data_IF_346291250541
#
_entry.id   IF_346291250541
#
_cell.length_a   1.000
_cell.length_b   1.000
_cell.length_c   1.000
_cell.angle_alpha   90.00
_cell.angle_beta   90.00
_cell.angle_gamma   90.00
#
_symmetry.space_group_name_H-M   'P 1'
#
loop_
_entity.id
_entity.type
_entity.pdbx_description
1 polymer ?
#
# COMPACT_ATOMS: atom_id res chain seq x y z
N UNK A 1 16.79 24.89 -1.32
CA UNK A 1 18.55 25.02 -1.97
C UNK A 1 18.56 23.57 -0.68
N UNK A 2 19.65 22.82 -1.70
CA UNK A 2 20.46 21.72 -0.94
C UNK A 2 21.46 22.39 -0.38
N UNK A 3 21.87 21.62 0.88
CA UNK A 3 23.44 22.23 1.12
C UNK A 3 24.35 20.84 0.90
N UNK A 4 25.20 20.86 0.84
CA UNK A 4 25.95 19.92 0.80
C UNK A 4 27.21 19.96 1.24
N UNK A 5 27.37 19.18 2.63
CA UNK A 5 28.07 19.60 2.94
C UNK A 5 29.27 18.32 2.97
N UNK A 6 30.16 18.57 1.81
CA UNK A 6 31.19 18.06 1.79
C UNK A 6 32.51 17.37 2.45
N UNK A 7 33.29 16.97 2.47
CA UNK A 7 34.79 16.56 3.01
C UNK A 7 35.43 18.42 2.58
N UNK A 8 35.78 19.07 1.67
CA UNK A 8 36.15 20.18 1.75
C UNK A 8 35.22 21.32 3.07
N UNK A 9 34.34 21.00 3.94
CA UNK A 9 33.71 21.28 4.48
C UNK A 9 34.02 21.28 6.41
N UNK A 10 34.89 20.31 6.29
CA UNK A 10 35.45 19.83 7.53
C UNK A 10 36.20 20.62 7.91
N UNK A 11 36.01 21.05 9.23
CA UNK A 11 36.76 21.99 10.39
C UNK A 11 38.08 21.48 10.67
N UNK A 12 39.35 21.69 10.90
CA UNK A 12 39.87 21.51 12.07
C UNK A 12 39.67 22.60 13.49
N UNK A 13 40.30 22.21 14.58
CA UNK A 13 40.02 22.93 15.66
C UNK A 13 41.09 23.14 15.84
N UNK A 14 41.78 24.81 16.24
CA UNK A 14 43.37 24.91 16.66
C UNK A 14 43.01 25.40 17.68
N UNK A 15 43.72 25.18 19.05
CA UNK A 15 44.46 26.53 19.73
C UNK A 15 44.81 27.84 19.45
N UNK A 16 44.60 28.82 19.23
CA UNK A 16 45.11 30.12 19.09
C UNK A 16 46.05 29.98 20.68
N UNK A 17 47.14 30.34 20.99
CA UNK A 17 48.29 30.40 21.71
C UNK A 17 47.96 31.62 22.33
N UNK A 18 47.78 32.51 21.82
CA UNK A 18 47.85 34.40 21.45
C UNK A 18 46.30 34.65 22.38
N UNK A 19 45.35 34.35 21.92
CA UNK A 19 44.18 34.29 22.54
C UNK A 19 43.20 33.68 23.24
N UNK A 20 44.19 32.25 23.66
CA UNK A 20 43.71 31.05 24.05
C UNK A 20 42.51 30.50 23.99
N UNK A 21 41.67 30.82 22.40
CA UNK A 21 40.61 30.54 22.09
C UNK A 21 40.78 29.40 20.93
N UNK A 22 39.98 28.54 20.99
CA UNK A 22 39.67 27.62 19.82
C UNK A 22 39.03 28.28 18.76
N UNK A 23 40.17 27.98 17.45
CA UNK A 23 39.13 29.15 16.49
C UNK A 23 39.07 27.53 15.30
N UNK A 24 38.54 27.79 14.37
CA UNK A 24 37.81 26.92 13.58
C UNK A 24 38.14 27.18 12.30
N UNK A 25 39.08 26.69 11.74
CA UNK A 25 39.64 26.76 9.90
C UNK A 25 38.94 25.81 9.05
N UNK A 26 38.60 25.85 8.19
CA UNK A 26 38.14 25.23 7.07
C UNK A 26 39.03 24.26 6.62
N UNK A 27 39.38 23.04 6.32
CA UNK A 27 40.39 22.02 5.72
C UNK A 27 40.92 22.64 4.64
N UNK A 28 40.00 22.75 3.94
CA UNK A 28 40.00 23.20 1.85
C UNK A 28 39.31 24.47 2.01
N UNK A 29 39.85 25.62 1.47
CA UNK A 29 39.94 27.25 1.62
C UNK A 29 39.92 27.16 -0.52
N UNK A 30 38.75 27.71 -0.61
CA UNK A 30 38.21 28.00 -1.61
C UNK A 30 39.14 28.45 -3.04
N UNK A 31 40.01 29.25 -2.42
CA UNK A 31 40.89 30.04 -3.27
C UNK A 31 42.55 29.78 -3.61
N UNK A 32 42.66 28.37 -2.48
CA UNK A 32 44.26 27.84 -2.83
C UNK A 32 43.88 26.48 -3.59
N UNK A 33 45.32 26.21 -4.43
CA UNK A 33 45.04 24.70 -5.09
C UNK A 33 45.77 24.48 -4.20
N UNK A 34 45.78 23.61 -2.66
CA UNK A 34 46.34 23.12 -1.94
C UNK A 34 46.53 21.83 -2.35
N UNK A 35 48.02 20.97 -2.12
CA UNK A 35 48.35 20.10 -2.61
C UNK A 35 46.81 19.11 -1.62
N UNK A 36 45.98 17.83 -2.65
CA UNK A 36 45.37 17.88 -1.83
C UNK A 36 45.84 16.54 -1.10
N UNK A 37 47.07 16.26 -1.55
CA UNK A 37 47.53 15.20 -0.15
C UNK A 37 47.74 15.52 0.94
N UNK A 38 47.94 16.79 0.75
CA UNK A 38 48.33 17.40 2.62
C UNK A 38 46.88 17.62 3.22
N UNK A 39 45.57 17.66 2.65
CA UNK A 39 44.87 17.98 2.98
C UNK A 39 44.07 16.66 3.37
N UNK A 40 44.38 15.71 2.52
CA UNK A 40 43.64 14.24 3.35
C UNK A 40 44.61 13.93 4.24
N UNK A 41 45.67 14.15 4.42
CA UNK A 41 46.91 12.95 5.80
C UNK A 41 46.36 14.08 7.07
N UNK A 42 45.98 15.96 7.00
CA UNK A 42 45.37 16.11 7.78
C UNK A 42 43.63 16.00 8.23
N UNK A 43 42.98 15.49 7.33
CA UNK A 43 41.79 15.18 7.69
C UNK A 43 41.57 13.63 8.36
N UNK A 44 42.48 12.63 7.83
CA UNK A 44 42.59 11.46 8.36
C UNK A 44 43.53 11.10 9.53
N UNK A 45 44.16 11.73 9.83
CA UNK A 45 44.60 12.16 11.20
C UNK A 45 43.78 12.77 12.15
N UNK A 46 42.61 13.22 11.84
CA UNK A 46 41.84 14.10 12.79
C UNK A 46 40.40 13.22 13.56
N UNK A 47 41.42 12.85 15.06
CA UNK A 47 40.30 12.20 15.81
C UNK A 47 38.95 12.11 15.50
N UNK A 48 38.12 13.31 15.30
CA UNK A 48 36.77 13.65 15.51
C UNK A 48 36.23 13.22 14.30
N UNK A 49 36.77 13.02 13.13
CA UNK A 49 36.02 12.72 12.10
C UNK A 49 36.19 11.50 11.76
N UNK A 50 37.24 10.20 12.41
CA UNK A 50 37.22 9.34 12.64
C UNK A 50 36.61 7.95 13.04
N UNK A 51 35.78 7.34 12.27
CA UNK A 51 34.89 6.58 12.83
C UNK A 51 33.20 7.76 12.70
N UNK A 52 33.25 8.42 12.22
CA UNK A 52 32.20 9.60 11.82
C UNK A 52 31.73 9.50 10.68
N UNK A 53 32.91 10.30 9.83
CA UNK A 53 32.96 10.50 8.11
C UNK A 53 33.82 9.80 7.94
N UNK A 54 34.52 9.42 7.91
CA UNK A 54 35.69 8.19 7.37
C UNK A 54 35.66 6.96 8.22
N UNK A 55 35.98 5.94 7.51
CA UNK A 55 36.46 4.80 8.47
C UNK A 55 37.28 4.01 7.84
N UNK A 56 38.47 3.94 8.67
CA UNK A 56 39.47 3.13 8.19
C UNK A 56 39.46 2.31 7.65
N UNK A 57 38.97 1.19 7.73
CA UNK A 57 38.88 -0.15 7.82
C UNK A 57 38.46 -0.51 7.10
N UNK A 58 37.67 0.36 6.44
CA UNK A 58 36.60 -0.05 5.12
C UNK A 58 36.74 0.94 3.90
N UNK A 59 37.61 2.17 4.28
CA UNK A 59 37.79 3.30 3.44
C UNK A 59 36.75 3.78 2.91
N UNK A 60 35.90 3.96 3.80
CA UNK A 60 34.34 4.28 3.67
C UNK A 60 34.15 5.84 4.05
N UNK A 61 33.17 6.62 2.78
CA UNK A 61 33.42 8.19 3.15
C UNK A 61 31.85 8.39 3.44
N UNK A 62 31.73 9.52 4.41
CA UNK A 62 29.94 10.02 4.16
C UNK A 62 30.07 10.83 3.72
N UNK A 63 28.99 11.61 2.93
CA UNK A 63 28.64 12.44 2.56
C UNK A 63 27.36 12.78 3.01
N UNK A 64 27.06 14.03 3.66
CA UNK A 64 25.89 14.66 3.92
C UNK A 64 25.14 15.48 3.10
N UNK A 65 23.54 15.17 2.90
CA UNK A 65 22.73 15.59 2.19
C UNK A 65 22.21 16.44 2.89
N UNK A 66 21.89 17.93 3.26
CA UNK A 66 20.91 18.77 3.89
C UNK A 66 19.58 18.94 2.94
N UNK A 67 18.45 18.77 2.72
CA UNK A 67 17.18 18.44 2.40
C UNK A 67 16.49 19.30 2.80
N UNK A 68 15.75 20.53 2.38
CA UNK A 68 14.35 21.50 2.73
C UNK A 68 13.23 20.57 2.75
N UNK A 69 12.93 20.38 4.06
CA UNK A 69 11.95 20.03 4.88
C UNK A 69 10.97 20.36 4.03
N UNK A 70 10.40 21.60 3.82
CA UNK A 70 8.75 21.36 3.07
C UNK A 70 8.99 21.02 1.65
N UNK A 71 9.62 21.07 1.01
CA UNK A 71 10.21 20.74 -0.41
C UNK A 71 10.14 18.47 -0.17
N UNK A 72 10.80 18.52 1.01
CA UNK A 72 10.77 16.62 0.92
C UNK A 72 9.27 16.57 1.27
N UNK A 73 8.59 16.73 2.21
CA UNK A 73 7.17 16.75 2.23
C UNK A 73 5.93 17.30 1.30
N UNK A 74 6.98 17.59 0.37
CA UNK A 74 5.81 17.66 -1.04
C UNK A 74 5.62 16.69 -1.55
N UNK A 75 4.89 16.57 -3.14
CA UNK A 75 4.86 15.42 -4.17
C UNK A 75 5.99 16.10 -4.95
N UNK A 76 6.93 16.51 -5.02
CA UNK A 76 8.30 17.12 -5.45
C UNK A 76 9.26 15.96 -4.98
N UNK A 77 9.29 14.89 -3.73
CA UNK A 77 10.17 14.07 -2.82
C UNK A 77 10.55 13.06 -3.70
N UNK A 78 9.63 12.90 -4.76
CA UNK A 78 10.66 11.49 -5.34
C UNK A 78 10.92 11.89 -6.58
N UNK A 79 11.08 13.38 -7.30
CA UNK A 79 11.80 13.72 -8.20
C UNK A 79 12.93 14.09 -7.73
N UNK A 80 12.77 14.81 -6.59
CA UNK A 80 14.13 15.04 -6.07
C UNK A 80 15.40 14.16 -5.24
N UNK A 81 14.73 13.19 -4.71
CA UNK A 81 15.68 12.05 -4.62
C UNK A 81 16.04 10.95 -5.70
N UNK A 82 15.03 10.96 -7.14
CA UNK A 82 15.49 10.33 -7.93
C UNK A 82 16.54 11.13 -8.97
N UNK A 83 16.57 12.80 -8.77
CA UNK A 83 17.54 13.71 -9.55
C UNK A 83 18.49 13.19 -8.64
N UNK A 84 19.03 13.31 -7.47
CA UNK A 84 19.83 12.80 -6.02
C UNK A 84 20.47 11.53 -6.57
N UNK A 85 19.56 10.55 -7.05
CA UNK A 85 20.68 9.50 -7.21
C UNK A 85 20.64 9.40 -8.46
N UNK A 86 20.32 9.79 -9.47
CA UNK A 86 20.60 9.40 -10.61
C UNK A 86 21.63 10.31 -11.29
N UNK A 87 22.03 11.28 -10.34
CA UNK A 87 23.24 11.87 -10.41
C UNK A 87 24.31 11.73 -9.33
N UNK A 88 24.49 10.95 -8.51
CA UNK A 88 25.55 10.11 -7.96
C UNK A 88 25.83 8.58 -8.29
N UNK A 89 24.72 8.06 -9.36
CA UNK A 89 24.66 6.88 -9.57
C UNK A 89 25.67 6.86 -11.06
N UNK A 90 25.60 8.19 -11.74
CA UNK A 90 26.19 8.72 -13.03
C UNK A 90 27.75 9.05 -12.41
N UNK A 91 28.16 9.55 -11.05
CA UNK A 91 29.64 9.69 -10.58
C UNK A 91 30.08 8.54 -9.96
N UNK A 92 28.85 7.48 -9.55
CA UNK A 92 29.27 6.44 -9.37
C UNK A 92 30.08 5.12 -10.35
N UNK A 93 29.09 5.27 -11.48
CA UNK A 93 29.99 4.90 -12.64
C UNK A 93 31.05 5.23 -13.83
N UNK A 94 31.26 6.41 -13.15
CA UNK A 94 32.41 7.79 -14.21
C UNK A 94 33.81 6.86 -13.35
N UNK A 95 33.22 7.12 -12.16
CA UNK A 95 34.77 6.90 -11.23
C UNK A 95 35.06 5.53 -10.40
N UNK A 96 34.16 4.56 -10.86
CA UNK A 96 33.90 3.41 -10.55
C UNK A 96 33.86 2.68 -9.04
N UNK A 97 33.92 3.89 -8.57
CA UNK A 97 32.96 3.72 -6.97
C UNK A 97 31.66 3.24 -6.28
N UNK A 98 31.70 2.62 -5.85
CA UNK A 98 30.33 1.79 -4.73
C UNK A 98 29.56 3.19 -4.07
N UNK A 99 28.86 3.29 -4.46
CA UNK A 99 27.73 4.33 -3.12
C UNK A 99 26.73 3.57 -2.82
N UNK A 100 26.76 3.91 -1.51
CA UNK A 100 25.17 3.52 -0.90
C UNK A 100 24.24 4.46 -0.31
N UNK A 101 22.80 4.48 -0.39
CA UNK A 101 22.45 5.56 -0.15
C UNK A 101 21.59 5.15 1.26
N UNK A 102 21.65 6.27 2.00
CA UNK A 102 21.04 5.92 3.31
C UNK A 102 20.17 7.16 3.74
N UNK A 103 19.83 7.19 4.79
CA UNK A 103 18.91 8.16 5.24
C UNK A 103 17.43 8.69 5.17
N UNK A 104 16.24 9.27 6.05
CA UNK A 104 15.29 8.89 6.22
C UNK A 104 14.06 9.32 5.01
N UNK A 105 14.78 10.28 4.64
CA UNK A 105 13.74 10.69 3.21
C UNK A 105 14.16 9.72 2.31
N UNK A 106 15.53 9.32 1.78
CA UNK A 106 15.24 7.99 1.12
C UNK A 106 14.93 6.93 0.65
N UNK A 107 14.65 6.75 2.40
CA UNK A 107 14.03 5.43 2.46
C UNK A 107 13.06 5.28 2.77
N UNK A 108 11.75 6.43 3.19
CA UNK A 108 11.09 6.70 2.80
C UNK A 108 10.31 7.06 1.58
N UNK A 109 11.52 7.17 0.64
CA UNK A 109 10.59 7.65 -0.80
C UNK A 109 10.85 6.19 -1.42
N UNK A 110 12.05 5.67 -1.46
CA UNK A 110 11.96 4.01 -2.52
C UNK A 110 10.85 2.87 -1.48
N UNK A 111 10.13 2.89 -0.43
CA UNK A 111 9.07 2.56 0.72
C UNK A 111 8.33 3.26 0.15
N UNK A 112 7.82 4.07 0.00
CA UNK A 112 6.48 4.35 -0.72
C UNK A 112 6.18 4.43 -2.40
N UNK A 113 6.90 4.44 -3.42
CA UNK A 113 7.17 3.73 -4.30
C UNK A 113 7.07 2.35 -5.07
N UNK A 114 7.70 1.53 -3.56
CA UNK A 114 7.31 0.15 -3.69
C UNK A 114 6.30 -0.14 -3.44
N UNK A 115 5.76 0.66 -2.36
CA UNK A 115 4.41 -0.28 -1.66
C UNK A 115 3.52 0.56 -3.04
N UNK A 116 3.27 1.17 -3.44
CA UNK A 116 2.58 2.10 -4.53
C UNK A 116 2.18 0.96 -5.67
N UNK A 117 3.75 0.62 -6.44
CA UNK A 117 3.33 -0.51 -7.03
C UNK A 117 3.32 -1.68 -6.64
N UNK A 118 3.72 -2.51 -5.65
CA UNK A 118 3.44 -3.61 -4.97
C UNK A 118 1.36 -3.83 -4.83
N UNK A 119 1.05 -2.18 -3.89
CA UNK A 119 -0.32 -2.43 -4.63
C UNK A 119 -1.56 -2.34 -5.52
N UNK A 120 -0.83 -1.64 -6.66
CA UNK A 120 -1.22 -2.17 -8.05
C UNK A 120 -0.89 -3.22 -8.26
N UNK A 121 0.20 -4.45 -7.86
CA UNK A 121 0.38 -5.73 -8.60
C UNK A 121 -0.84 -6.20 -7.65
N UNK A 122 -0.82 -6.54 -6.36
CA UNK A 122 -1.86 -7.30 -5.35
C UNK A 122 -3.29 -7.00 -5.91
N UNK A 123 -3.35 -5.63 -6.35
CA UNK A 123 -4.96 -5.14 -6.48
C UNK A 123 -5.43 -6.06 -7.67
N UNK A 124 -4.68 -6.05 -9.24
CA UNK A 124 -4.70 -6.89 -10.30
C UNK A 124 -4.79 -8.35 -10.05
N UNK A 125 -3.37 -8.83 -9.20
CA UNK A 125 -3.78 -10.10 -9.08
C UNK A 125 -4.80 -10.56 -7.89
N UNK A 126 -5.49 -10.00 -6.88
CA UNK A 126 -6.90 -10.27 -6.15
C UNK A 126 -7.90 -9.88 -7.45
N UNK A 127 -8.09 -9.34 -8.19
CA UNK A 127 -9.27 -9.18 -8.83
C UNK A 127 -9.17 -10.42 -10.05
N UNK A 128 -8.15 -10.78 -10.94
CA UNK A 128 -7.78 -12.31 -11.38
C UNK A 128 -8.08 -13.23 -10.78
N UNK A 129 -7.48 -13.40 -9.65
CA UNK A 129 -7.75 -14.53 -9.26
C UNK A 129 -9.61 -14.70 -8.53
N UNK A 130 -10.37 -13.47 -8.04
CA UNK A 130 -11.57 -13.37 -7.61
C UNK A 130 -12.49 -13.60 -9.31
N UNK A 131 -11.97 -13.25 -10.53
CA UNK A 131 -12.59 -13.60 -11.75
C UNK A 131 -12.61 -14.83 -12.05
N UNK A 132 -10.83 -15.43 -11.80
CA UNK A 132 -11.13 -16.63 -11.96
C UNK A 132 -12.16 -17.75 -11.40
N UNK A 133 -12.19 -17.70 -9.87
CA UNK A 133 -12.62 -18.35 -8.46
C UNK A 133 -14.56 -18.34 -8.83
N UNK A 134 -14.87 -16.83 -9.51
CA UNK A 134 -16.19 -16.61 -9.74
C UNK A 134 -16.85 -17.47 -11.15
N UNK A 135 -15.67 -17.20 -12.07
CA UNK A 135 -16.17 -17.89 -13.36
C UNK A 135 -16.12 -19.52 -13.49
N UNK A 136 -14.94 -19.99 -12.13
CA UNK A 136 -15.26 -21.51 -11.87
C UNK A 136 -16.46 -21.60 -11.10
N UNK A 137 -17.02 -21.19 -9.92
CA UNK A 137 -17.79 -21.21 -9.33
C UNK A 137 -19.34 -21.19 -10.27
N UNK A 138 -19.45 -20.16 -10.50
CA UNK A 138 -21.07 -20.06 -11.60
C UNK A 138 -21.25 -20.41 -12.61
N UNK A 139 -19.99 -20.32 -13.08
CA UNK A 139 -20.34 -20.54 -14.89
C UNK A 139 -20.67 -19.53 -15.71
N UNK A 140 -21.30 -18.50 -15.02
CA UNK A 140 -22.14 -17.32 -15.80
C UNK A 140 -20.97 -16.14 -15.90
N UNK A 141 -20.52 -15.54 -17.22
CA UNK A 141 -20.14 -14.59 -17.08
C UNK A 141 -20.83 -13.28 -16.84
N UNK A 142 -22.18 -13.26 -16.92
CA UNK A 142 -23.02 -12.20 -15.99
C UNK A 142 -22.74 -11.97 -14.68
N UNK A 143 -22.89 -12.81 -14.01
CA UNK A 143 -23.00 -13.30 -12.40
C UNK A 143 -21.35 -12.59 -12.20
N UNK A 144 -20.29 -12.96 -13.15
CA UNK A 144 -18.89 -12.46 -12.80
C UNK A 144 -18.56 -10.84 -13.07
N UNK A 145 -19.36 -10.29 -14.37
CA UNK A 145 -19.45 -9.43 -14.45
C UNK A 145 -19.80 -8.21 -13.78
N UNK A 146 -20.80 -8.41 -13.13
CA UNK A 146 -21.90 -7.99 -11.76
C UNK A 146 -20.72 -7.97 -10.71
N UNK A 147 -19.96 -9.09 -10.43
CA UNK A 147 -19.75 -9.13 -9.22
C UNK A 147 -18.16 -8.32 -9.30
N UNK A 148 -17.61 -8.27 -10.10
CA UNK A 148 -16.29 -7.20 -10.84
C UNK A 148 -17.11 -5.78 -10.59
N UNK A 149 -18.01 -5.40 -11.56
CA UNK A 149 -18.54 -4.02 -11.66
C UNK A 149 -18.62 -3.88 -9.84
N UNK A 150 -19.64 -4.57 -8.84
CA UNK A 150 -19.50 -3.91 -7.53
C UNK A 150 -18.55 -3.96 -6.47
N UNK A 151 -17.31 -4.65 -6.72
CA UNK A 151 -15.71 -4.56 -6.45
C UNK A 151 -15.11 -3.32 -6.67
N UNK A 152 -15.25 -3.61 -8.02
CA UNK A 152 -14.81 -1.95 -8.58
C UNK A 152 -15.23 -0.93 -8.22
N UNK A 153 -16.48 -0.68 -7.83
CA UNK A 153 -16.93 0.49 -7.20
C UNK A 153 -16.76 0.48 -5.71
N UNK A 154 -16.38 -0.56 -5.22
CA UNK A 154 -15.81 -0.10 -3.89
C UNK A 154 -14.45 -0.36 -3.63
N UNK A 155 -13.58 -0.33 -4.87
CA UNK A 155 -11.99 -0.37 -4.98
C UNK A 155 -11.94 1.61 -4.87
N UNK A 156 -12.63 2.42 -6.56
CA UNK A 156 -13.02 3.49 -6.11
C UNK A 156 -13.42 4.17 -5.51
N UNK A 157 -14.47 3.73 -4.65
CA UNK A 157 -14.44 4.23 -3.50
C UNK A 157 -13.93 4.40 -2.18
N UNK A 158 -13.15 3.55 -1.86
CA UNK A 158 -12.29 3.24 -1.09
C UNK A 158 -10.93 4.16 -0.46
N UNK A 159 -10.34 4.38 -2.16
CA UNK A 159 -9.41 5.42 -2.69
C UNK A 159 -9.90 6.73 -2.28
N UNK A 160 -11.25 6.98 -3.07
CA UNK A 160 -11.70 8.29 -2.60
C UNK A 160 -12.33 8.61 -1.05
N UNK A 161 -12.35 7.63 -0.55
CA UNK A 161 -12.16 7.49 0.94
C UNK A 161 -11.05 8.63 1.44
N UNK A 162 -9.99 7.55 1.25
CA UNK A 162 -8.43 7.98 1.98
C UNK A 162 -8.61 8.80 1.39
N UNK A 163 -8.94 9.76 0.79
CA UNK A 163 -8.40 11.04 -0.09
C UNK A 163 -9.45 11.90 0.92
N UNK A 164 -10.54 11.70 0.96
CA UNK A 164 -11.79 12.72 1.66
C UNK A 164 -11.45 12.70 2.77
N UNK A 165 -10.61 11.65 3.66
CA UNK A 165 -10.38 11.86 5.15
C UNK A 165 -9.34 12.73 5.19
N UNK A 166 -8.47 13.24 4.23
CA UNK A 166 -6.95 14.09 4.31
C UNK A 166 -5.90 13.07 4.82
N UNK A 167 -5.61 11.56 4.32
CA UNK A 167 -5.33 10.52 5.00
C UNK A 167 -4.13 10.40 3.72
N UNK A 168 -2.81 10.89 4.20
CA UNK A 168 -1.71 10.02 2.42
C UNK A 168 -2.08 8.39 2.88
N UNK A 169 -1.68 8.10 1.52
CA UNK A 169 -1.22 6.55 1.41
C UNK A 169 0.03 5.86 2.01
N UNK A 170 -0.47 5.07 3.27
CA UNK A 170 0.52 4.59 4.16
C UNK A 170 0.81 2.94 3.82
N UNK A 171 1.63 2.39 4.15
CA UNK A 171 2.06 0.97 3.93
C UNK A 171 0.54 0.29 4.31
N UNK A 172 0.05 0.68 5.77
CA UNK A 172 -1.38 0.41 6.00
C UNK A 172 -2.76 0.58 5.02
N UNK A 173 -2.47 1.82 4.48
CA UNK A 173 -3.71 2.25 4.44
C UNK A 173 -3.48 1.31 2.73
N UNK A 174 -2.45 1.53 2.13
CA UNK A 174 -2.40 0.86 0.45
C UNK A 174 -3.28 -0.45 0.79
N UNK A 175 -3.40 -1.07 1.44
CA UNK A 175 -3.41 -2.82 1.40
C UNK A 175 -5.34 -2.26 1.91
N UNK A 176 -6.36 -1.13 1.53
CA UNK A 176 -7.85 -1.26 2.01
C UNK A 176 -8.17 -1.74 0.66
N UNK A 177 -8.04 -1.31 -0.66
CA UNK A 177 -7.96 -1.45 -1.79
C UNK A 177 -8.21 -2.91 -1.98
N UNK A 178 -7.12 -3.54 -2.01
CA UNK A 178 -7.10 -5.22 -2.11
C UNK A 178 -8.26 -5.81 -0.77
N UNK A 179 -8.30 -5.07 0.16
CA UNK A 179 -8.91 -5.97 1.40
C UNK A 179 -10.64 -5.44 0.96
N UNK A 180 -10.69 -4.79 0.41
CA UNK A 180 -12.46 -4.33 0.07
C UNK A 180 -12.75 -5.52 -1.13
N UNK A 181 -11.54 -5.81 -1.92
CA UNK A 181 -12.09 -6.61 -2.74
C UNK A 181 -12.31 -8.10 -2.14
N UNK A 182 -11.08 -8.54 -1.60
CA UNK A 182 -11.30 -9.83 -0.54
C UNK A 182 -12.78 -9.97 0.01
N UNK A 183 -13.21 -8.86 0.82
CA UNK A 183 -14.46 -8.59 1.72
C UNK A 183 -15.58 -8.37 0.58
N UNK A 184 -15.99 -8.19 -0.37
CA UNK A 184 -16.68 -7.55 -1.13
C UNK A 184 -17.26 -8.82 -2.21
N UNK A 185 -16.29 -10.22 -2.15
CA UNK A 185 -16.77 -11.36 -2.83
C UNK A 185 -17.78 -12.06 -2.48
N UNK A 186 -17.54 -12.23 -1.03
CA UNK A 186 -18.48 -13.27 -0.37
C UNK A 186 -20.18 -12.59 -0.24
N UNK A 187 -20.09 -11.29 -0.47
CA UNK A 187 -21.04 -10.71 -0.10
C UNK A 187 -21.79 -11.14 -1.59
N UNK A 188 -20.97 -10.79 -2.86
CA UNK A 188 -21.78 -10.85 -4.18
C UNK A 188 -21.74 -12.30 -4.11
N UNK A 189 -21.06 -13.33 -3.67
CA UNK A 189 -21.62 -15.04 -3.99
C UNK A 189 -22.74 -15.25 -2.98
N UNK A 190 -23.02 -14.88 -1.73
CA UNK A 190 -23.99 -14.74 -1.21
C UNK A 190 -25.13 -14.36 -1.81
N UNK A 191 -25.50 -12.85 -1.93
CA UNK A 191 -26.89 -12.32 -3.22
C UNK A 191 -27.32 -13.39 -4.41
N UNK A 192 -25.44 -13.46 -5.24
CA UNK A 192 -25.95 -14.71 -6.37
C UNK A 192 -26.57 -15.43 -6.13
N UNK A 193 -26.02 -16.35 -5.67
CA UNK A 193 -26.30 -17.72 -4.95
C UNK A 193 -27.78 -17.68 -4.44
N UNK A 194 -28.26 -17.03 -3.72
CA UNK A 194 -29.66 -17.01 -2.96
C UNK A 194 -30.49 -16.59 -4.31
N UNK A 195 -30.19 -15.71 -5.00
CA UNK A 195 -31.25 -15.16 -6.48
C UNK A 195 -31.09 -16.31 -6.98
N UNK A 196 -30.47 -17.79 -7.27
CA UNK A 196 -30.38 -18.59 -8.36
C UNK A 196 -30.84 -19.73 -7.34
N UNK A 197 -30.95 -20.19 -6.03
CA UNK A 197 -31.75 -20.94 -5.61
C UNK A 197 -33.11 -20.25 -5.38
N UNK A 198 -33.58 -19.12 -4.91
CA UNK A 198 -34.72 -18.59 -5.15
C UNK A 198 -35.37 -18.75 -6.69
N UNK A 199 -34.96 -18.38 -7.48
CA UNK A 199 -35.37 -18.68 -8.82
C UNK A 199 -35.43 -19.85 -9.32
N UNK A 200 -34.80 -20.74 -8.83
CA UNK A 200 -35.12 -22.59 -9.21
C UNK A 200 -36.13 -22.96 -8.56
N UNK A 201 -36.72 -22.58 -7.38
CA UNK A 201 -38.12 -22.97 -6.30
C UNK A 201 -39.55 -22.22 -6.85
N UNK A 202 -38.96 -20.68 -7.10
CA UNK A 202 -40.33 -19.95 -7.26
C UNK A 202 -40.50 -19.78 -8.56
N UNK A 203 -39.36 -19.91 -9.88
CA UNK A 203 -39.70 -19.90 -10.91
C UNK A 203 -39.92 -17.86 -11.43
N UNK A 204 -40.38 -17.16 -10.41
CA UNK A 204 -40.61 -15.56 -10.48
C UNK A 204 -39.14 -15.00 -10.39
N UNK A 205 -38.86 -14.31 -10.87
CA UNK A 205 -37.69 -12.93 -10.92
C UNK A 205 -37.83 -12.02 -9.86
N UNK A 206 -38.51 -11.34 -9.61
CA UNK A 206 -39.31 -10.24 -8.64
C UNK A 206 -39.06 -11.33 -7.18
N UNK A 207 -39.96 -11.91 -7.42
CA UNK A 207 -39.86 -12.70 -6.02
C UNK A 207 -38.64 -13.17 -5.33
N UNK A 208 -38.03 -13.79 -6.31
CA UNK A 208 -36.80 -14.23 -6.15
C UNK A 208 -35.77 -13.40 -5.78
N UNK A 209 -35.42 -11.57 -6.29
CA UNK A 209 -35.09 -10.49 -5.89
C UNK A 209 -35.44 -10.39 -4.30
N UNK A 210 -36.40 -9.96 -4.22
CA UNK A 210 -36.70 -9.83 -3.11
C UNK A 210 -36.66 -10.77 -1.78
N UNK A 211 -36.64 -12.23 -1.53
CA UNK A 211 -36.42 -13.20 -1.04
C UNK A 211 -34.85 -13.44 -0.81
N UNK A 212 -34.07 -12.55 -1.72
CA UNK A 212 -32.19 -12.42 -2.13
C UNK A 212 -32.32 -11.69 -1.19
N UNK A 213 -32.89 -9.97 -1.30
CA UNK A 213 -32.65 -8.72 -0.04
C UNK A 213 -32.85 -9.34 1.15
N UNK A 214 -33.85 -9.71 1.07
CA UNK A 214 -34.40 -9.90 2.50
C UNK A 214 -33.55 -10.86 3.32
N UNK A 215 -33.40 -12.24 3.26
CA UNK A 215 -32.46 -12.97 3.46
C UNK A 215 -31.27 -12.63 3.43
N UNK A 216 -30.77 -12.53 2.41
CA UNK A 216 -29.04 -12.21 2.39
C UNK A 216 -28.56 -10.93 3.30
N UNK A 217 -29.61 -9.42 2.66
CA UNK A 217 -29.33 -8.75 3.14
C UNK A 217 -28.69 -8.29 4.62
N UNK A 218 -29.83 -9.28 5.45
CA UNK A 218 -29.50 -9.57 7.16
C UNK A 218 -28.45 -10.08 7.33
N UNK A 219 -27.94 -11.26 6.74
CA UNK A 219 -26.79 -12.01 7.28
C UNK A 219 -25.14 -11.13 6.58
N UNK A 220 -25.29 -10.78 5.61
CA UNK A 220 -24.11 -9.93 5.15
C UNK A 220 -23.95 -8.31 5.95
N UNK A 221 -25.44 -8.21 6.16
CA UNK A 221 -25.21 -6.90 7.17
C UNK A 221 -24.70 -7.60 8.46
N UNK A 222 -24.63 -8.07 9.17
CA UNK A 222 -24.37 -8.65 10.44
C UNK A 222 -22.70 -9.16 10.53
N UNK A 223 -22.40 -9.72 9.23
CA UNK A 223 -20.72 -10.14 8.57
C UNK A 223 -20.30 -8.75 8.77
N UNK A 224 -20.91 -7.96 7.68
CA UNK A 224 -20.14 -6.66 7.45
C UNK A 224 -19.70 -5.87 8.76
N UNK A 225 -20.74 -5.70 9.68
CA UNK A 225 -21.14 -4.95 10.95
C UNK A 225 -19.81 -5.72 11.68
N UNK A 226 -19.71 -7.00 12.11
CA UNK A 226 -18.71 -7.58 12.65
C UNK A 226 -17.04 -7.24 12.53
N UNK A 227 -17.26 -7.38 10.68
CA UNK A 227 -15.40 -6.98 9.77
C UNK A 227 -15.45 -5.60 10.51
N UNK A 228 -16.45 -4.26 10.08
CA UNK A 228 -16.48 -3.11 10.39
C UNK A 228 -15.73 -2.81 11.87
N UNK A 229 -16.76 -3.68 12.75
CA UNK A 229 -15.94 -3.26 14.06
C UNK A 229 -14.37 -3.64 14.75
N UNK A 230 -14.36 -4.89 13.79
CA UNK A 230 -13.07 -5.54 14.05
C UNK A 230 -11.68 -4.64 14.31
N UNK A 231 -12.01 -4.02 12.65
CA UNK A 231 -11.39 -2.83 11.84
C UNK A 231 -11.20 -1.28 12.99
N UNK A 232 -12.43 -1.29 13.04
CA UNK A 232 -12.78 -0.02 14.23
C UNK A 232 -11.78 -0.12 15.51
N UNK A 233 -11.71 -1.13 15.98
CA UNK A 233 -10.67 -1.08 17.17
C UNK A 233 -9.72 -0.73 16.62
N UNK A 234 -9.17 -0.54 16.12
CA UNK A 234 -7.52 0.05 15.77
C UNK A 234 -8.07 1.86 15.96
N UNK A 235 -9.31 2.19 16.03
CA UNK A 235 -8.84 3.36 16.33
C UNK A 235 -8.96 3.64 17.57
N UNK A 236 -8.62 2.93 18.40
CA UNK A 236 -8.35 3.14 20.42
C UNK A 236 -6.96 3.03 20.39
N UNK A 237 -5.83 2.34 19.76
CA UNK A 237 -4.71 1.83 19.25
C UNK A 237 -4.11 3.93 19.21
N UNK A 238 -2.80 3.43 20.03
CA UNK A 238 -2.20 4.80 20.03
C UNK A 238 -0.93 5.38 18.64
N UNK A 239 -0.99 4.35 17.76
CA UNK A 239 -0.37 4.56 16.33
C UNK A 239 -1.18 5.42 15.83
N UNK A 240 -1.50 6.79 14.75
CA UNK A 240 -1.52 7.05 14.43
C UNK A 240 -1.93 6.49 13.01
N UNK A 241 -0.87 5.84 12.43
CA UNK A 241 -1.01 5.21 11.05
C UNK A 241 -2.12 3.51 10.93
N UNK A 242 -2.55 2.67 12.47
CA UNK A 242 -3.20 2.23 12.76
C UNK A 242 -4.95 3.01 12.81
N UNK A 243 -4.96 3.95 13.41
CA UNK A 243 -6.21 4.71 13.29
C UNK A 243 -6.71 4.97 12.25
N UNK A 244 -5.93 5.13 11.34
CA UNK A 244 -6.04 5.84 10.22
C UNK A 244 -6.80 4.60 9.26
N UNK A 245 -6.34 3.72 9.18
CA UNK A 245 -6.49 2.18 8.66
C UNK A 245 -7.79 1.64 8.94
N UNK A 246 -7.91 1.89 10.41
CA UNK A 246 -8.79 0.91 11.13
C UNK A 246 -10.18 1.77 10.95
N UNK A 247 -10.15 2.93 11.08
CA UNK A 247 -11.43 3.71 10.62
C UNK A 247 -12.22 3.75 9.07
N UNK A 248 -10.55 4.26 8.09
CA UNK A 248 -10.87 3.87 6.46
C UNK A 248 -11.56 2.18 6.43
N UNK A 249 -10.84 1.36 6.50
CA UNK A 249 -11.34 0.08 7.15
C UNK A 249 -12.86 -0.43 6.98
N UNK A 250 -12.97 0.18 8.27
CA UNK A 250 -14.45 -0.11 8.89
C UNK A 250 -15.53 0.96 8.19
N UNK A 251 -15.41 2.25 7.64
CA UNK A 251 -16.40 2.52 6.99
C UNK A 251 -16.35 2.39 5.88
N UNK A 252 -15.31 1.55 4.91
CA UNK A 252 -15.47 0.83 3.49
C UNK A 252 -16.02 -0.60 3.57
N UNK A 253 -15.85 -1.05 4.48
CA UNK A 253 -16.51 -2.75 4.63
C UNK A 253 -18.01 -2.07 4.60
N UNK A 254 -18.51 -1.28 5.63
CA UNK A 254 -19.92 -0.74 5.52
C UNK A 254 -20.28 -0.32 4.00
N UNK A 255 -19.69 0.63 3.65
CA UNK A 255 -19.81 0.68 2.35
C UNK A 255 -20.37 -0.03 1.03
N UNK A 256 -19.26 -0.87 1.21
CA UNK A 256 -19.53 -2.13 0.23
C UNK A 256 -20.36 -2.84 0.14
N UNK A 257 -21.22 -3.08 1.90
CA UNK A 257 -22.19 -3.59 1.88
C UNK A 257 -23.18 -3.20 1.28
N UNK A 258 -23.29 -2.02 1.51
CA UNK A 258 -24.00 -0.85 0.89
C UNK A 258 -24.61 -0.70 -0.49
N UNK A 259 -23.57 -0.59 -0.94
CA UNK A 259 -23.22 -0.82 -2.66
C UNK A 259 -23.31 -2.33 -3.11
N UNK A 260 -23.06 -3.27 -2.29
CA UNK A 260 -23.63 -4.57 -2.87
C UNK A 260 -25.38 -5.18 -2.95
N UNK A 261 -25.95 -4.38 -1.88
CA UNK A 261 -27.31 -4.19 -1.32
C UNK A 261 -27.97 -3.71 -2.45
N UNK A 262 -27.44 -2.65 -3.14
CA UNK A 262 -28.30 -1.43 -4.25
C UNK A 262 -28.03 -2.50 -5.08
N UNK A 263 -26.67 -2.34 -5.66
CA UNK A 263 -26.66 -2.45 -6.82
C UNK A 263 -26.64 -3.48 -7.49
N UNK A 264 -26.35 -4.83 -6.70
CA UNK A 264 -26.82 -6.62 -7.52
C UNK A 264 -28.01 -6.60 -7.62
N UNK A 265 -29.30 -6.62 -6.97
CA UNK A 265 -30.74 -6.57 -6.98
C UNK A 265 -30.93 -5.44 -8.34
N UNK A 266 -30.51 -4.73 -8.54
CA UNK A 266 -30.89 -3.47 -9.77
C UNK A 266 -29.97 -3.78 -10.86
N UNK A 267 -28.87 -4.39 -10.83
CA UNK A 267 -28.57 -5.12 -12.02
C UNK A 267 -29.22 -6.63 -12.41
N UNK A 268 -29.24 -7.36 -11.47
CA UNK A 268 -30.29 -8.48 -11.69
C UNK A 268 -31.62 -8.49 -12.05
N UNK A 269 -32.28 -6.81 -11.86
CA UNK A 269 -33.45 -6.98 -12.66
C UNK A 269 -33.81 -6.11 -14.14
N UNK A 270 -32.30 -5.66 -14.86
CA UNK A 270 -31.91 -6.02 -15.97
C UNK A 270 -31.82 -6.88 -16.78
N UNK A 271 -31.17 -7.97 -16.15
CA UNK A 271 -30.85 -9.41 -16.56
C UNK A 271 -31.44 -10.34 -16.91
N UNK A 272 -31.46 -11.24 -18.00
CA UNK A 272 -32.49 -12.32 -18.43
C UNK A 272 -31.94 -12.99 -17.16
N UNK A 273 -33.16 -14.17 -17.06
CA UNK A 273 -33.24 -14.89 -15.69
C UNK A 273 -32.04 -15.85 -16.09
N UNK A 274 -31.41 -16.92 -14.74
CA UNK A 274 -30.49 -17.56 -15.01
C UNK A 274 -30.99 -18.80 -15.82
N UNK A 275 -30.00 -19.36 -16.68
CA UNK A 275 -30.26 -20.71 -17.34
C UNK A 275 -30.22 -21.75 -16.43
N UNK A 276 -30.90 -22.90 -16.42
CA UNK A 276 -30.56 -24.03 -15.66
C UNK A 276 -29.64 -24.13 -16.02
N UNK A 277 -28.42 -24.53 -16.65
CA UNK A 277 -27.60 -24.98 -16.55
C UNK A 277 -26.11 -24.31 -15.92
N UNK A 278 -26.41 -22.89 -15.28
CA UNK A 278 -25.90 -22.27 -14.54
C UNK A 278 -26.07 -22.71 -13.01
N UNK A 279 -27.08 -23.17 -12.85
CA UNK A 279 -27.32 -23.38 -11.30
C UNK A 279 -27.53 -24.87 -10.70
N UNK A 280 -26.86 -25.96 -11.73
CA UNK A 280 -25.77 -27.35 -11.63
C UNK A 280 -24.67 -27.27 -10.82
N UNK A 281 -24.32 -26.20 -10.12
CA UNK A 281 -22.97 -26.49 -9.72
C UNK A 281 -23.75 -26.82 -7.89
N UNK A 282 -24.93 -26.43 -7.77
CA UNK A 282 -25.69 -26.93 -6.45
C UNK A 282 -25.93 -27.69 -6.31
N UNK A 283 -26.02 -28.78 -7.70
CA UNK A 283 -26.49 -30.23 -7.40
C UNK A 283 -25.47 -30.49 -7.53
N UNK A 284 -24.31 -30.70 -7.81
CA UNK A 284 -23.29 -31.24 -8.00
C UNK A 284 -23.05 -32.56 -7.05
N UNK A 285 -23.24 -33.58 -7.66
CA UNK A 285 -22.59 -35.09 -6.93
C UNK A 285 -21.72 -34.90 -5.60
N UNK A 286 -20.40 -34.67 -6.56
CA UNK A 286 -19.39 -34.43 -6.15
C UNK A 286 -19.72 -33.21 -4.87
N UNK A 287 -19.80 -32.54 -4.99
CA UNK A 287 -20.43 -31.12 -3.66
C UNK A 287 -21.14 -31.96 -2.37
N UNK A 288 -22.19 -32.89 -2.43
CA UNK A 288 -22.70 -33.58 -1.90
C UNK A 288 -22.53 -34.67 -0.87
N UNK A 289 -21.30 -35.48 -1.79
CA UNK A 289 -20.09 -35.86 -1.39
C UNK A 289 -19.62 -36.12 -0.41
N UNK A 290 -18.89 -34.51 -0.52
CA UNK A 290 -17.99 -33.79 0.03
C UNK A 290 -18.24 -33.45 1.50
N UNK A 291 -20.09 -32.69 1.31
CA UNK A 291 -20.74 -32.62 2.43
C UNK A 291 -21.24 -33.78 3.46
N UNK A 292 -21.63 -34.82 2.49
CA UNK A 292 -21.86 -36.02 3.48
C UNK A 292 -20.62 -36.34 4.06
N UNK A 293 -19.57 -36.70 4.31
CA UNK A 293 -17.57 -36.42 4.20
C UNK A 293 -18.09 -35.62 5.77
N UNK A 294 -18.25 -34.65 5.24
CA UNK A 294 -18.40 -33.51 6.36
C UNK A 294 -19.08 -33.86 7.75
N UNK A 295 -20.26 -34.07 7.28
CA UNK A 295 -21.38 -34.37 8.34
C UNK A 295 -21.23 -35.47 9.23
N UNK A 296 -20.37 -36.58 8.22
CA UNK A 296 -20.07 -37.83 9.00
C UNK A 296 -18.89 -37.75 10.14
N UNK A 297 -18.34 -36.51 10.12
CA UNK A 297 -17.07 -35.95 11.12
C UNK A 297 -18.09 -35.30 12.18
N UNK A 298 -18.77 -34.95 12.65
CA UNK A 298 -19.71 -33.75 13.28
C UNK A 298 -20.83 -34.89 13.75
#
# INVERSE_FOLDING_TARGET
YLTVTPLPSAINLYKDTISNTLQSLRLVSSDSVEDVASVEATFLNLPFYKGFLYNPTTHTYLMALTLNKERINSKERSAIVAGITQQVDAFSAQQHIAVHYSGLPYIRTITADRVQDEMRLFLILSLVLTATILIVFFRSFVAVAISMLVVGIGVIWSVGTIHLCGYHISILTALIPPLIVVIGIPNCVYFLNKYHTSFQTTGNKNQSLLQMVDKMGIVTLFTNLTAAIGFGVFFFTKSAILKEFGLVAGLNILAIFFISLIIIPVLLSFVAPPNPKHTNYLESPRMQKMLDILTVWV
#
